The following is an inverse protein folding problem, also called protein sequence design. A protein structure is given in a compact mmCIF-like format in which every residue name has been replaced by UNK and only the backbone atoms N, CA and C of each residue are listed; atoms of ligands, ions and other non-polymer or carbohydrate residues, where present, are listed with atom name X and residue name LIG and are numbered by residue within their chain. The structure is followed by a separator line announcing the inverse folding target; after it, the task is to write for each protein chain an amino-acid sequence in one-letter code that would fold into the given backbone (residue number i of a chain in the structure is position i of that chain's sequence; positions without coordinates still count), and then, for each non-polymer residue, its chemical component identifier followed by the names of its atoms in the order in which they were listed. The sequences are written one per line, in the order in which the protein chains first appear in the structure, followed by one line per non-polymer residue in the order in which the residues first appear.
data_IF_295122364787
#
_entry.id   IF_295122364787
#
_cell.length_a   1.000
_cell.length_b   1.000
_cell.length_c   1.000
_cell.angle_alpha   90.00
_cell.angle_beta   90.00
_cell.angle_gamma   90.00
#
_symmetry.space_group_name_H-M   'P 1'
#
loop_
_entity.id
_entity.type
_entity.pdbx_description
1 polymer ?
#
# COMPACT_ATOMS: atom_id res chain seq x y z
N UNK A 1 9.97 -14.11 -49.11
CA UNK A 1 10.09 -12.40 -48.73
C UNK A 1 9.00 -12.45 -47.62
N UNK A 2 8.69 -12.43 -46.41
CA UNK A 2 7.68 -12.01 -45.49
C UNK A 2 7.94 -10.45 -44.89
N UNK A 3 6.55 -10.25 -45.24
CA UNK A 3 6.01 -8.71 -45.04
C UNK A 3 5.91 -8.22 -43.45
N UNK A 4 6.93 -7.49 -42.93
CA UNK A 4 6.47 -6.81 -41.82
C UNK A 4 5.57 -6.39 -41.64
N UNK A 5 4.53 -6.33 -40.44
CA UNK A 5 3.04 -5.14 -40.30
C UNK A 5 4.13 -4.57 -39.67
N UNK A 6 3.67 -3.12 -39.50
CA UNK A 6 4.48 -1.87 -39.13
C UNK A 6 3.50 -2.02 -37.79
N UNK A 7 3.72 -2.03 -36.99
CA UNK A 7 3.13 -1.76 -35.45
C UNK A 7 2.15 -0.23 -35.14
N UNK A 8 1.31 0.13 -35.21
CA UNK A 8 0.54 1.63 -35.43
C UNK A 8 1.31 2.24 -33.51
N UNK A 9 1.46 3.16 -34.13
CA UNK A 9 2.26 4.40 -33.47
C UNK A 9 0.95 5.18 -32.53
N UNK A 10 1.08 4.52 -30.81
CA UNK A 10 0.23 5.35 -29.99
C UNK A 10 0.84 7.12 -29.64
N UNK A 11 -0.62 7.51 -30.21
CA UNK A 11 -0.28 8.92 -30.01
C UNK A 11 -0.54 9.73 -28.45
N UNK A 12 -0.08 10.51 -27.89
CA UNK A 12 -0.39 10.68 -26.76
C UNK A 12 -1.77 11.31 -26.35
N UNK A 13 -2.64 11.19 -25.51
CA UNK A 13 -3.67 11.61 -25.14
C UNK A 13 -4.94 10.77 -25.70
N UNK A 14 -4.79 9.66 -26.06
CA UNK A 14 -5.85 8.38 -26.13
C UNK A 14 -5.76 7.58 -25.08
N UNK A 15 -7.27 7.54 -24.93
CA UNK A 15 -7.38 6.46 -23.41
C UNK A 15 -6.79 5.31 -23.43
N UNK A 16 -6.34 4.96 -22.59
CA UNK A 16 -5.54 3.39 -22.78
C UNK A 16 -6.66 2.25 -23.01
N UNK A 17 -6.01 0.97 -23.91
CA UNK A 17 -6.90 0.13 -24.28
C UNK A 17 -7.93 -0.88 -22.73
N UNK A 18 -7.91 -0.25 -21.76
CA UNK A 18 -8.30 -0.63 -20.84
C UNK A 18 -8.70 0.11 -19.31
N UNK A 19 -9.42 1.21 -20.56
CA UNK A 19 -9.74 2.69 -19.25
C UNK A 19 -11.04 2.22 -19.45
N UNK A 20 -11.66 1.00 -20.30
CA UNK A 20 -13.27 0.43 -20.50
C UNK A 20 -13.64 -0.78 -20.03
N UNK A 21 -12.66 -1.34 -19.21
CA UNK A 21 -13.04 -2.81 -18.70
C UNK A 21 -14.32 -2.57 -17.66
N UNK A 22 -15.08 -2.88 -18.29
CA UNK A 22 -16.36 -3.07 -17.54
C UNK A 22 -16.03 -4.17 -16.34
N UNK A 23 -15.98 -4.10 -14.91
CA UNK A 23 -15.59 -5.05 -14.07
C UNK A 23 -16.92 -5.45 -13.89
N UNK A 24 -18.37 -5.33 -14.20
CA UNK A 24 -19.60 -5.52 -14.11
C UNK A 24 -19.77 -6.89 -14.27
N UNK A 25 -18.99 -7.84 -15.05
CA UNK A 25 -19.22 -9.27 -15.56
C UNK A 25 -19.16 -10.24 -14.37
N UNK A 26 -18.23 -9.52 -13.59
CA UNK A 26 -18.18 -10.77 -12.07
C UNK A 26 -18.65 -10.21 -11.24
N UNK A 27 -19.74 -11.39 -11.29
CA UNK A 27 -20.59 -12.06 -9.92
C UNK A 27 -19.51 -12.54 -9.05
N UNK A 28 -19.48 -12.02 -7.67
CA UNK A 28 -19.04 -12.39 -6.69
C UNK A 28 -17.96 -13.30 -6.35
N UNK A 29 -16.75 -12.95 -5.58
CA UNK A 29 -15.49 -13.68 -5.14
C UNK A 29 -15.87 -15.14 -5.04
N UNK A 30 -16.63 -15.40 -4.36
CA UNK A 30 -17.03 -16.82 -3.80
C UNK A 30 -17.50 -18.11 -5.05
N UNK A 31 -17.28 -17.13 -6.03
CA UNK A 31 -17.72 -18.35 -7.23
C UNK A 31 -16.75 -19.57 -7.77
N UNK A 32 -15.62 -19.42 -7.27
CA UNK A 32 -14.06 -19.81 -7.74
C UNK A 32 -13.15 -20.56 -7.11
N UNK A 33 -13.31 -21.80 -6.65
CA UNK A 33 -12.53 -22.53 -5.54
C UNK A 33 -11.23 -22.04 -5.90
N UNK A 34 -10.21 -21.33 -4.84
CA UNK A 34 -9.04 -21.78 -5.32
C UNK A 34 -8.43 -23.60 -5.76
N UNK A 35 -7.52 -23.27 -6.29
CA UNK A 35 -7.23 -24.73 -6.80
C UNK A 35 -6.45 -25.41 -5.84
N UNK A 36 -7.17 -26.91 -5.77
CA UNK A 36 -6.57 -27.34 -4.41
C UNK A 36 -5.42 -28.00 -4.35
N UNK A 37 -4.65 -27.28 -5.30
CA UNK A 37 -3.05 -27.93 -4.92
C UNK A 37 -2.43 -26.46 -4.59
N UNK A 38 -2.84 -25.35 -4.90
CA UNK A 38 -2.95 -24.33 -3.81
C UNK A 38 -2.64 -24.13 -2.50
N UNK A 39 -4.52 -24.32 -2.34
CA UNK A 39 -4.46 -24.33 -1.23
C UNK A 39 -3.54 -25.50 0.08
N UNK A 40 -2.90 -26.97 -0.45
CA UNK A 40 -2.50 -27.91 -0.25
C UNK A 40 -0.62 -27.29 0.48
N UNK A 41 -0.23 -26.77 -0.88
CA UNK A 41 1.12 -26.02 -0.90
C UNK A 41 1.20 -25.20 0.52
N UNK A 42 0.29 -24.24 0.10
CA UNK A 42 -0.27 -23.08 1.26
C UNK A 42 0.03 -24.04 2.76
N UNK A 43 -0.87 -24.99 3.01
CA UNK A 43 -1.32 -25.48 4.27
C UNK A 43 0.57 -26.65 4.66
N UNK A 44 0.70 -27.11 3.76
CA UNK A 44 2.23 -27.38 3.85
C UNK A 44 3.13 -26.31 4.54
N UNK A 45 3.88 -25.41 4.09
CA UNK A 45 4.21 -24.91 4.29
C UNK A 45 3.85 -23.49 5.78
N UNK A 46 2.75 -23.45 5.64
CA UNK A 46 2.08 -23.17 7.21
C UNK A 46 2.48 -24.10 8.06
N UNK A 47 2.37 -25.58 7.78
CA UNK A 47 2.83 -26.49 8.63
C UNK A 47 4.42 -26.64 9.22
N UNK A 48 5.17 -26.44 7.76
CA UNK A 48 6.35 -26.37 7.78
C UNK A 48 7.03 -25.32 8.93
N UNK A 49 6.59 -24.55 8.64
CA UNK A 49 7.03 -22.93 9.88
C UNK A 49 6.55 -23.19 10.97
N UNK A 50 5.47 -23.73 11.01
CA UNK A 50 4.88 -24.03 12.62
C UNK A 50 5.40 -24.89 13.40
N UNK A 51 6.34 -26.03 12.72
CA UNK A 51 7.17 -27.52 13.07
C UNK A 51 8.40 -26.08 13.40
N UNK A 52 9.06 -25.31 12.28
CA UNK A 52 10.41 -24.82 12.77
C UNK A 52 10.17 -23.72 13.84
N UNK A 53 9.42 -23.36 13.96
CA UNK A 53 8.91 -22.40 15.15
C UNK A 53 8.87 -23.07 16.57
N UNK A 54 8.36 -24.35 16.20
CA UNK A 54 7.92 -25.22 17.82
C UNK A 54 9.18 -25.53 18.07
N UNK A 55 10.34 -26.20 17.34
CA UNK A 55 11.68 -26.82 17.27
C UNK A 55 12.93 -25.51 17.77
N UNK A 56 12.18 -24.18 17.87
CA UNK A 56 12.75 -23.29 17.53
C UNK A 56 12.42 -22.71 19.32
N UNK A 57 11.48 -22.94 19.83
CA UNK A 57 10.88 -22.95 21.48
C UNK A 57 11.59 -23.94 21.99
N UNK A 58 11.87 -25.33 21.83
CA UNK A 58 11.83 -25.98 23.12
C UNK A 58 13.37 -26.88 22.82
N UNK A 59 14.26 -25.71 22.06
CA UNK A 59 16.17 -26.03 22.58
C UNK A 59 16.58 -25.66 23.49
N UNK A 60 16.03 -26.36 24.77
CA UNK A 60 16.92 -25.60 26.40
C UNK A 60 18.47 -26.14 26.12
N UNK A 61 18.98 -24.88 25.61
CA UNK A 61 20.08 -25.42 26.29
C UNK A 61 21.23 -24.30 25.19
N UNK A 62 21.01 -23.20 25.29
CA UNK A 62 21.75 -21.89 25.59
C UNK A 62 21.28 -20.40 25.98
N UNK A 63 22.26 -20.21 27.16
CA UNK A 63 22.52 -18.90 27.52
C UNK A 63 21.88 -17.45 26.85
N UNK A 64 20.68 -16.87 27.32
CA UNK A 64 20.22 -15.58 26.84
C UNK A 64 21.65 -14.97 26.82
N UNK A 65 22.11 -14.66 25.83
CA UNK A 65 23.03 -13.72 25.32
C UNK A 65 22.04 -12.45 25.69
N UNK A 66 21.92 -11.35 25.92
CA UNK A 66 21.45 -10.19 26.11
C UNK A 66 21.14 -9.61 24.69
N UNK A 67 19.70 -9.72 23.69
CA UNK A 67 20.15 -9.17 22.61
C UNK A 67 20.43 -8.03 22.55
N UNK A 68 21.70 -8.08 21.58
CA UNK A 68 22.52 -6.92 21.22
C UNK A 68 21.01 -6.24 21.03
N UNK A 69 20.98 -4.78 21.14
CA UNK A 69 19.54 -3.87 20.88
C UNK A 69 20.18 -3.68 19.52
N UNK A 70 19.05 -3.96 18.53
CA UNK A 70 19.25 -3.51 17.37
C UNK A 70 19.28 -2.00 17.05
N UNK A 71 20.35 -1.99 16.08
CA UNK A 71 21.02 -0.35 16.51
C UNK A 71 19.87 0.51 16.18
N UNK A 72 19.34 1.46 17.46
CA UNK A 72 17.95 2.23 17.06
C UNK A 72 17.96 3.13 15.68
N UNK A 73 17.13 2.77 14.94
CA UNK A 73 16.99 3.55 13.30
C UNK A 73 16.50 4.68 13.96
N UNK A 74 16.67 5.96 14.03
CA UNK A 74 16.14 6.98 14.44
C UNK A 74 15.17 7.37 13.05
N UNK A 75 15.45 7.13 12.08
CA UNK A 75 14.99 7.76 10.91
C UNK A 75 14.67 6.32 9.94
N UNK A 76 13.51 6.54 8.79
CA UNK A 76 13.55 6.13 7.93
C UNK A 76 12.75 6.54 7.10
N UNK A 77 12.87 6.30 5.29
CA UNK A 77 12.91 6.87 4.32
C UNK A 77 10.95 6.16 3.67
N UNK A 78 11.07 7.28 3.27
CA UNK A 78 9.63 7.25 2.56
C UNK A 78 9.53 8.08 0.92
N UNK A 79 8.90 7.32 0.15
CA UNK A 79 8.59 8.20 -0.86
C UNK A 79 7.48 7.33 -1.71
N UNK A 80 6.31 8.71 -1.70
CA UNK A 80 4.83 8.31 -3.09
C UNK A 80 5.35 8.40 -4.48
N UNK A 81 5.39 7.33 -5.06
CA UNK A 81 5.55 7.93 -6.58
C UNK A 81 4.11 7.80 -7.58
N UNK A 82 3.14 7.90 -6.72
CA UNK A 82 1.74 8.41 -7.21
C UNK A 82 1.09 7.83 -6.60
N UNK A 83 -0.41 8.27 -6.25
CA UNK A 83 -1.38 7.28 -5.29
C UNK A 83 -3.26 8.09 -5.68
N UNK A 84 -3.45 7.10 -6.42
CA UNK A 84 -4.87 6.88 -6.89
C UNK A 84 -5.13 6.20 -7.96
N UNK A 85 -6.15 5.83 -8.70
CA UNK A 85 -6.42 5.06 -9.79
C UNK A 85 -5.53 5.23 -11.05
N UNK A 86 -4.91 6.35 -11.32
CA UNK A 86 -3.33 6.14 -12.44
C UNK A 86 -2.60 5.17 -11.80
N UNK A 87 -2.44 5.53 -11.01
CA UNK A 87 -1.09 4.22 -10.24
C UNK A 87 -1.14 4.60 -9.04
N UNK A 88 -0.80 3.39 -8.19
CA UNK A 88 -0.27 3.23 -6.74
C UNK A 88 0.76 2.96 -7.06
N UNK A 89 2.17 3.71 -5.99
CA UNK A 89 3.31 2.83 -5.62
C UNK A 89 3.88 4.10 -4.52
N UNK A 90 4.15 3.25 -3.49
CA UNK A 90 5.46 3.89 -2.33
C UNK A 90 6.90 3.25 -2.01
N UNK A 91 7.59 3.70 -1.47
CA UNK A 91 8.82 2.84 -0.78
C UNK A 91 8.92 3.28 0.54
N UNK A 92 9.42 2.12 1.15
CA UNK A 92 9.51 2.61 2.72
C UNK A 92 11.13 1.82 2.39
N UNK A 93 11.47 2.11 3.56
CA UNK A 93 13.30 1.98 3.71
C UNK A 93 13.58 2.72 4.86
N UNK A 94 15.22 1.80 5.28
CA UNK A 94 16.10 2.72 5.78
C UNK A 94 16.91 2.78 4.97
N UNK A 95 18.95 2.60 6.02
CA UNK A 95 19.72 3.32 4.94
C UNK A 95 20.72 1.81 3.98
N UNK A 96 19.82 0.33 4.19
CA UNK A 96 20.35 -0.12 4.06
C UNK A 96 19.38 -1.24 3.08
N UNK A 97 17.92 -1.00 3.84
CA UNK A 97 17.15 -2.32 2.71
C UNK A 97 15.68 -1.23 2.54
N UNK A 98 15.24 -1.95 1.30
CA UNK A 98 13.50 -1.24 1.43
C UNK A 98 13.02 -2.12 0.31
N UNK A 99 11.62 -1.53 -0.06
CA UNK A 99 10.90 -2.29 -0.17
C UNK A 99 9.35 -1.36 -1.10
N UNK A 100 8.49 -1.74 -1.71
CA UNK A 100 7.59 -1.06 -2.69
C UNK A 100 6.38 -1.38 -1.74
N UNK A 101 5.29 -0.86 -1.57
CA UNK A 101 3.74 -1.17 -1.35
C UNK A 101 3.16 -0.96 -2.96
N UNK A 102 2.94 -2.03 -3.49
CA UNK A 102 2.05 -1.67 -5.08
C UNK A 102 3.26 -1.62 -6.03
N UNK A 103 2.65 -1.86 -7.20
CA UNK A 103 3.57 -1.46 -8.53
C UNK A 103 2.66 -1.22 -10.03
N UNK A 104 1.95 -0.02 -9.39
CA UNK A 104 1.04 0.56 -10.71
C UNK A 104 1.50 2.12 -10.68
N UNK A 105 2.44 2.34 -10.58
CA UNK A 105 3.24 3.52 -11.17
C UNK A 105 4.20 3.13 -12.16
N UNK A 106 4.53 3.41 -13.35
CA UNK A 106 5.66 3.07 -14.29
C UNK A 106 7.16 3.07 -13.73
N UNK A 107 7.87 2.19 -13.78
CA UNK A 107 8.69 1.56 -13.46
C UNK A 107 10.01 2.32 -13.56
N UNK A 108 9.85 3.06 -14.54
CA UNK A 108 11.32 3.71 -15.29
C UNK A 108 10.91 5.36 -14.67
N UNK A 109 9.92 5.54 -14.37
CA UNK A 109 9.48 6.95 -13.06
C UNK A 109 9.93 6.27 -11.83
N UNK A 110 9.45 5.31 -11.08
CA UNK A 110 9.90 5.08 -10.13
C UNK A 110 11.61 4.85 -9.39
N UNK A 111 11.89 4.11 -10.54
CA UNK A 111 13.44 3.58 -10.26
C UNK A 111 14.61 5.33 -10.47
N UNK A 112 14.01 6.25 -11.44
CA UNK A 112 14.64 7.09 -11.80
C UNK A 112 14.59 8.07 -10.20
N UNK A 113 12.77 8.05 -9.83
CA UNK A 113 13.16 8.92 -8.50
C UNK A 113 13.89 8.18 -7.17
N UNK A 114 13.74 6.77 -6.93
CA UNK A 114 14.65 6.40 -5.99
C UNK A 114 16.20 6.62 -6.41
N UNK A 115 16.58 6.50 -7.88
CA UNK A 115 18.01 7.04 -7.59
C UNK A 115 17.87 8.39 -7.72
N UNK A 116 17.45 9.53 -8.33
CA UNK A 116 17.44 10.68 -8.09
C UNK A 116 17.83 11.20 -6.21
N UNK A 117 17.18 9.99 -5.34
CA UNK A 117 16.91 10.16 -3.55
C UNK A 117 18.45 9.27 -3.43
N UNK A 118 19.39 9.22 -4.09
CA UNK A 118 20.33 8.41 -3.47
C UNK A 118 19.71 6.67 -3.06
N UNK A 119 18.92 6.13 -3.56
CA UNK A 119 18.47 4.43 -3.26
C UNK A 119 18.58 3.63 -4.55
N UNK A 120 19.89 2.74 -3.80
CA UNK A 120 20.11 1.72 -5.51
C UNK A 120 18.89 0.79 -4.85
N UNK A 121 18.29 0.40 -6.22
CA UNK A 121 17.59 -0.36 -6.62
C UNK A 121 17.98 -2.09 -5.69
N UNK A 122 19.21 -2.15 -5.60
CA UNK A 122 19.68 -3.39 -5.16
C UNK A 122 19.69 -3.56 -3.67
N UNK A 123 18.88 -2.24 -2.68
CA UNK A 123 18.36 -2.65 -1.68
C UNK A 123 16.93 -2.55 -1.50
N UNK A 124 16.34 -2.65 -2.38
CA UNK A 124 14.60 -3.17 -2.44
C UNK A 124 14.26 -4.20 -2.38
N UNK A 125 14.38 -4.81 -1.83
CA UNK A 125 14.21 -6.38 -1.56
C UNK A 125 12.66 -7.03 -2.31
N UNK A 126 11.82 -5.97 -2.48
CA UNK A 126 11.01 -6.47 -3.29
C UNK A 126 9.29 -5.42 -2.72
N UNK A 127 8.39 -5.92 -3.16
CA UNK A 127 6.86 -5.59 -3.73
C UNK A 127 6.15 -6.56 -2.88
N UNK A 128 5.41 -5.59 -1.72
CA UNK A 128 4.25 -6.12 -0.97
C UNK A 128 2.70 -5.83 -1.84
N UNK A 129 2.02 -6.15 -2.56
CA UNK A 129 0.92 -6.10 -2.79
C UNK A 129 0.01 -5.93 -2.29
N UNK A 130 -1.06 -4.71 -1.63
CA UNK A 130 -2.18 -4.40 -1.06
C UNK A 130 -3.56 -4.95 -1.91
N UNK A 131 -3.98 -5.45 -3.35
CA UNK A 131 -4.80 -6.08 -3.86
C UNK A 131 -4.83 -6.47 -5.19
N UNK A 132 -5.44 -6.88 -6.17
CA UNK A 132 -5.00 -6.85 -7.76
C UNK A 132 -5.50 -6.15 -8.89
N UNK A 133 -6.10 -5.01 -8.35
CA UNK A 133 -6.14 -3.90 -9.17
C UNK A 133 -5.24 -3.73 -9.96
N UNK A 134 -5.79 -2.74 -11.01
CA UNK A 134 -4.87 -2.76 -12.15
C UNK A 134 -3.77 -1.29 -11.64
N UNK A 135 -4.15 -0.87 -11.10
CA UNK A 135 -3.55 1.19 -10.55
C UNK A 135 -2.70 -0.10 -9.51
N UNK A 136 -2.83 -0.84 -9.11
CA UNK A 136 -2.09 -1.52 -7.98
C UNK A 136 -0.89 -2.75 -8.48
N UNK A 137 -1.02 -3.02 -9.71
CA UNK A 137 -0.25 -4.11 -9.95
C UNK A 137 0.63 -4.10 -11.14
N UNK A 138 -0.11 -2.98 -12.29
CA UNK A 138 0.53 -2.83 -13.42
C UNK A 138 1.75 -3.18 -13.78
N UNK A 139 2.71 -2.72 -13.39
CA UNK A 139 3.89 -2.89 -13.94
C UNK A 139 4.86 -4.32 -12.76
N UNK A 140 3.94 -4.72 -12.05
CA UNK A 140 4.80 -5.97 -10.94
C UNK A 140 5.39 -6.59 -11.73
N UNK A 141 5.47 -7.19 -12.74
CA UNK A 141 6.27 -8.34 -13.49
C UNK A 141 7.36 -7.43 -14.08
N UNK A 142 7.07 -6.63 -14.35
CA UNK A 142 8.16 -5.34 -15.47
C UNK A 142 9.44 -5.82 -14.26
N UNK A 143 9.48 -5.12 -13.15
CA UNK A 143 9.99 -4.93 -12.03
C UNK A 143 10.92 -6.11 -11.60
N UNK A 144 10.31 -7.11 -11.44
CA UNK A 144 10.46 -8.40 -11.07
C UNK A 144 11.41 -9.27 -12.20
N UNK A 145 10.96 -9.11 -13.39
CA UNK A 145 11.60 -9.63 -14.64
C UNK A 145 13.38 -9.03 -14.67
N UNK A 146 13.11 -7.34 -14.34
CA UNK A 146 14.62 -6.23 -14.35
C UNK A 146 15.38 -6.89 -13.12
N UNK A 147 14.93 -6.89 -11.89
CA UNK A 147 15.24 -6.98 -10.92
C UNK A 147 15.37 -7.98 -10.32
N UNK A 148 15.75 -9.56 -10.58
CA UNK A 148 15.50 -10.81 -10.54
C UNK A 148 15.81 -11.05 -9.13
N UNK A 149 16.68 -10.25 -8.29
CA UNK A 149 16.54 -10.61 -6.51
C UNK A 149 15.64 -9.55 -5.82
N UNK A 150 14.44 -9.56 -6.55
CA UNK A 150 13.07 -8.70 -5.88
C UNK A 150 12.17 -9.88 -5.81
N UNK A 151 11.50 -10.14 -4.98
CA UNK A 151 10.54 -11.00 -4.65
C UNK A 151 9.16 -10.30 -5.08
N UNK A 152 7.57 -10.35 -4.74
CA UNK A 152 6.71 -10.27 -4.69
C UNK A 152 6.10 -10.69 -3.43
N UNK A 153 5.25 -10.11 -2.62
CA UNK A 153 4.49 -10.43 -1.37
C UNK A 153 3.18 -10.50 -1.26
N UNK A 154 2.48 -11.49 -1.58
CA UNK A 154 1.12 -11.40 -1.64
C UNK A 154 0.29 -13.01 -1.34
N UNK A 155 -1.05 -12.19 -0.88
CA UNK A 155 -1.59 -13.82 -0.63
C UNK A 155 -1.80 -14.92 -1.78
N UNK A 156 -1.63 -16.14 -1.48
CA UNK A 156 -2.62 -17.07 -2.55
C UNK A 156 -3.52 -16.57 -3.65
N UNK A 157 -4.49 -16.05 -2.77
CA UNK A 157 -5.64 -15.77 -3.30
C UNK A 157 -5.59 -13.92 -4.24
N UNK A 158 -4.82 -13.22 -4.01
CA UNK A 158 -4.54 -12.07 -4.35
C UNK A 158 -3.89 -12.53 -5.92
N UNK A 159 -2.78 -13.41 -6.05
CA UNK A 159 -1.88 -13.46 -7.05
C UNK A 159 -2.85 -14.43 -8.08
N UNK A 160 -3.54 -15.26 -7.80
CA UNK A 160 -5.05 -16.24 -8.12
C UNK A 160 -5.67 -14.71 -8.86
N UNK A 161 -6.23 -13.86 -8.21
CA UNK A 161 -6.72 -12.78 -8.84
C UNK A 161 -6.07 -11.87 -10.02
N UNK A 162 -5.02 -11.41 -9.63
CA UNK A 162 -3.59 -10.99 -10.68
C UNK A 162 -3.79 -11.71 -11.85
N UNK A 163 -3.61 -13.14 -11.52
CA UNK A 163 -3.11 -13.76 -12.85
C UNK A 163 -4.36 -14.10 -13.61
N UNK A 164 -5.52 -14.01 -12.82
CA UNK A 164 -6.76 -14.39 -14.02
C UNK A 164 -7.59 -12.68 -14.43
N UNK A 165 -6.96 -12.00 -14.02
CA UNK A 165 -7.63 -9.89 -14.22
C UNK A 165 -6.46 -10.10 -15.04
N UNK A 166 -5.62 -10.36 -15.39
CA UNK A 166 -4.31 -8.96 -16.29
C UNK A 166 -3.29 -10.39 -17.02
N UNK A 167 -3.45 -9.79 -18.06
CA UNK A 167 -2.28 -10.21 -18.85
C UNK A 167 -0.78 -10.43 -18.37
N UNK A 168 -0.39 -11.11 -17.57
CA UNK A 168 0.65 -11.38 -16.42
C UNK A 168 1.21 -12.76 -17.04
N UNK A 169 2.31 -12.76 -17.28
CA UNK A 169 3.00 -14.06 -17.07
C UNK A 169 3.33 -14.72 -15.92
N UNK A 170 2.39 -16.21 -16.53
CA UNK A 170 2.74 -17.23 -15.54
C UNK A 170 3.86 -17.15 -14.48
N UNK A 171 5.29 -16.88 -14.98
CA UNK A 171 6.35 -16.79 -14.36
C UNK A 171 6.60 -15.60 -13.36
N UNK A 172 5.78 -15.18 -13.09
CA UNK A 172 5.12 -14.21 -11.25
C UNK A 172 5.61 -15.21 -10.71
N UNK A 173 4.94 -16.57 -10.55
CA UNK A 173 5.15 -17.48 -9.37
C UNK A 173 6.05 -17.67 -9.20
N UNK A 174 7.19 -17.29 -10.09
CA UNK A 174 8.98 -17.85 -9.89
C UNK A 174 9.33 -16.92 -8.56
N UNK A 175 8.98 -15.71 -8.64
CA UNK A 175 9.18 -14.57 -7.61
C UNK A 175 8.21 -14.53 -6.44
N UNK A 176 7.17 -14.85 -6.18
CA UNK A 176 6.14 -15.11 -5.32
C UNK A 176 6.60 -15.72 -4.08
N UNK A 177 6.68 -14.88 -3.04
CA UNK A 177 6.76 -15.16 -1.65
C UNK A 177 4.90 -14.76 -0.96
N UNK A 178 4.63 -16.07 -0.89
CA UNK A 178 3.18 -16.19 -0.46
C UNK A 178 3.54 -15.46 1.17
N UNK A 179 2.29 -14.83 1.65
CA UNK A 179 2.09 -14.07 2.77
C UNK A 179 0.47 -14.82 3.00
N UNK A 180 0.32 -14.72 4.41
CA UNK A 180 -0.99 -14.82 4.92
C UNK A 180 -1.50 -13.50 6.06
N UNK A 181 -2.83 -13.50 5.61
CA UNK A 181 -3.29 -12.59 7.09
C UNK A 181 -2.86 -12.97 8.24
N UNK A 182 -2.43 -12.08 9.10
CA UNK A 182 -2.06 -12.10 10.68
C UNK A 182 -1.26 -12.43 10.76
N UNK A 183 0.12 -13.07 9.59
CA UNK A 183 0.74 -13.95 10.15
C UNK A 183 2.24 -13.17 9.93
N UNK A 184 3.15 -12.62 10.65
CA UNK A 184 3.72 -11.54 10.30
C UNK A 184 5.45 -12.32 9.02
N UNK A 185 5.40 -11.49 8.70
CA UNK A 185 6.96 -12.15 7.70
C UNK A 185 7.87 -10.49 7.30
N UNK A 186 9.02 -11.03 6.95
CA UNK A 186 10.20 -10.27 6.52
C UNK A 186 10.50 -9.64 5.47
N UNK A 187 10.47 -8.42 5.20
CA UNK A 187 10.98 -7.48 3.83
C UNK A 187 12.30 -6.84 4.37
N UNK A 188 13.42 -7.33 4.15
CA UNK A 188 14.82 -6.73 4.68
C UNK A 188 14.52 -6.76 6.25
N UNK A 189 14.85 -5.49 6.34
CA UNK A 189 15.19 -5.07 7.97
C UNK A 189 13.68 -5.10 8.39
N UNK A 190 12.93 -5.14 7.89
CA UNK A 190 10.81 -4.52 8.09
C UNK A 190 10.31 -6.05 8.66
N UNK A 191 9.76 -5.73 9.67
CA UNK A 191 8.76 -6.66 9.83
C UNK A 191 7.61 -6.65 9.38
N UNK A 192 6.69 -7.63 8.43
CA UNK A 192 5.27 -6.64 7.87
C UNK A 192 4.04 -8.06 8.68
N UNK A 193 2.97 -7.31 8.77
CA UNK A 193 1.84 -7.95 9.18
C UNK A 193 0.87 -7.52 8.00
N UNK A 194 0.39 -8.66 7.46
CA UNK A 194 -1.11 -8.24 5.86
C UNK A 194 -2.41 -8.26 7.16
N UNK A 195 -2.96 -7.55 7.21
CA UNK A 195 -4.19 -7.89 7.93
C UNK A 195 -5.64 -7.31 7.36
N UNK A 196 -7.05 -7.54 7.29
CA UNK A 196 -7.96 -7.51 5.97
C UNK A 196 -8.28 -5.85 5.84
N UNK A 197 -8.59 -5.61 5.16
CA UNK A 197 -9.06 -4.40 4.27
C UNK A 197 -10.74 -4.59 3.43
N UNK A 198 -11.40 -3.87 3.96
CA UNK A 198 -13.14 -3.86 2.86
C UNK A 198 -13.01 -3.10 1.54
N UNK A 199 -12.44 -3.74 0.82
CA UNK A 199 -12.25 -3.26 -0.66
C UNK A 199 -13.09 -4.74 -1.76
N UNK A 200 -13.05 -4.03 -2.94
CA UNK A 200 -13.84 -5.38 -3.64
C UNK A 200 -12.60 -5.84 -4.83
N UNK A 201 -11.32 -5.92 -4.23
CA UNK A 201 -10.34 -6.92 -4.81
C UNK A 201 -10.57 -8.55 -4.56
N UNK A 202 -10.11 -9.25 -5.52
CA UNK A 202 -10.15 -10.55 -4.76
C UNK A 202 -9.30 -11.14 -3.43
N UNK A 203 -8.79 -10.49 -3.26
CA UNK A 203 -8.31 -10.90 -1.58
C UNK A 203 -7.29 -9.41 -0.95
N UNK A 204 -7.76 -8.32 -0.35
CA UNK A 204 -7.25 -7.15 0.20
C UNK A 204 -6.45 -7.19 1.22
N UNK A 205 -5.29 -6.59 1.32
CA UNK A 205 -4.80 -6.20 2.76
C UNK A 205 -4.00 -4.74 2.87
N UNK A 206 -4.06 -4.42 4.11
CA UNK A 206 -3.60 -3.32 4.21
C UNK A 206 -2.14 -4.24 5.32
N UNK A 207 -1.37 -3.33 5.61
CA UNK A 207 0.14 -3.46 5.77
C UNK A 207 0.48 -2.93 7.77
N UNK A 208 0.48 -3.38 8.37
CA UNK A 208 1.23 -3.26 9.49
C UNK A 208 2.70 -3.44 9.43
N UNK A 209 3.67 -2.25 9.33
CA UNK A 209 5.11 -2.59 9.55
C UNK A 209 5.55 -2.14 10.28
N UNK A 210 6.53 -2.84 10.57
CA UNK A 210 7.59 -2.57 12.18
C UNK A 210 9.32 -2.31 11.42
N UNK A 211 9.61 -1.38 12.15
CA UNK A 211 11.42 -1.13 12.41
C UNK A 211 12.02 -0.72 13.22
N UNK A 212 12.26 -1.15 14.08
CA UNK A 212 12.45 -0.86 15.88
C UNK A 212 11.31 -0.60 16.45
N UNK A 213 11.78 0.62 16.71
CA UNK A 213 10.39 1.34 17.55
C UNK A 213 9.53 1.81 16.52
N UNK A 214 9.67 1.77 15.45
CA UNK A 214 8.79 2.81 13.86
C UNK A 214 7.39 1.67 13.73
N UNK A 215 6.59 2.39 13.84
CA UNK A 215 5.22 1.91 13.50
C UNK A 215 4.67 2.65 12.67
N UNK A 216 4.63 1.40 11.44
CA UNK A 216 3.86 2.22 10.11
C UNK A 216 2.68 1.21 9.86
N UNK A 217 1.57 2.03 9.35
CA UNK A 217 0.21 1.80 8.73
C UNK A 217 0.01 1.66 7.48
N UNK A 218 -0.17 0.77 6.36
CA UNK A 218 -0.75 1.30 5.45
C UNK A 218 -2.04 0.48 4.88
N UNK A 219 -3.15 1.45 4.88
CA UNK A 219 -4.80 1.54 5.18
C UNK A 219 -5.00 2.05 3.38
N UNK A 220 -5.05 1.33 2.52
CA UNK A 220 -5.64 2.12 0.71
C UNK A 220 -6.55 1.22 0.74
N UNK A 221 -7.30 1.93 -0.06
CA UNK A 221 -8.35 1.63 -0.49
C UNK A 221 -9.24 0.42 0.63
N UNK A 222 -10.30 1.58 1.09
CA UNK A 222 -11.26 1.03 1.92
C UNK A 222 -12.22 1.29 2.13
N UNK A 223 -13.78 0.29 1.81
CA UNK A 223 -14.86 0.80 1.83
C UNK A 223 -15.29 1.53 3.23
N UNK A 224 -14.86 0.91 4.29
CA UNK A 224 -15.54 1.19 5.91
C UNK A 224 -14.31 1.11 6.14
N UNK A 225 -14.05 1.54 7.20
CA UNK A 225 -13.32 1.18 8.85
C UNK A 225 -13.56 0.03 9.79
N UNK A 226 -13.11 -1.32 9.03
CA UNK A 226 -13.24 -2.58 9.88
C UNK A 226 -12.54 -2.25 11.52
N UNK A 227 -13.54 -3.15 12.48
CA UNK A 227 -12.38 -3.24 13.83
C UNK A 227 -11.08 -3.86 13.77
N UNK A 228 -10.84 -4.64 12.27
CA UNK A 228 -9.27 -5.01 12.32
C UNK A 228 -8.57 -3.88 11.60
N UNK A 229 -9.20 -3.17 10.68
CA UNK A 229 -8.23 -2.22 10.33
C UNK A 229 -8.12 -0.89 11.93
N UNK A 230 -9.16 -1.21 12.30
CA UNK A 230 -8.59 0.04 13.76
C UNK A 230 -8.35 0.03 14.39
N UNK A 231 -8.07 -1.03 14.93
CA UNK A 231 -6.93 -2.17 15.84
C UNK A 231 -5.69 -1.86 15.59
N UNK A 232 -5.08 -2.20 14.21
CA UNK A 232 -3.89 -1.64 13.51
C UNK A 232 -3.51 -0.27 13.32
N UNK A 233 -4.47 0.61 13.10
CA UNK A 233 -4.27 1.84 13.18
C UNK A 233 -3.91 2.60 13.77
N UNK A 234 -4.74 2.47 14.76
CA UNK A 234 -4.77 2.92 16.19
C UNK A 234 -3.05 2.42 16.96
N UNK A 235 -1.83 2.01 16.19
CA UNK A 235 -1.03 1.42 16.60
C UNK A 235 0.34 2.54 16.18
N UNK A 236 -0.43 3.06 14.94
CA UNK A 236 0.81 4.03 13.95
C UNK A 236 1.43 4.98 14.79
N UNK A 237 2.62 4.91 13.94
CA UNK A 237 3.46 6.24 14.11
C UNK A 237 3.27 6.95 12.84
N UNK A 238 3.23 6.26 11.75
CA UNK A 238 3.12 6.81 10.57
C UNK A 238 1.78 6.46 9.40
N UNK A 239 0.88 7.05 9.10
CA UNK A 239 -0.55 6.19 9.13
C UNK A 239 -0.76 6.85 7.01
N UNK A 240 -0.83 5.57 6.84
CA UNK A 240 -1.18 5.50 4.85
C UNK A 240 -2.58 5.62 5.08
N UNK A 241 -3.41 6.34 4.81
CA UNK A 241 -4.77 5.98 4.52
C UNK A 241 -5.71 6.59 3.79
N UNK A 242 -6.46 6.06 3.29
CA UNK A 242 -7.56 6.59 1.99
C UNK A 242 -8.14 7.92 2.40
N UNK A 243 -8.06 8.88 1.71
CA UNK A 243 -9.22 9.76 1.50
C UNK A 243 -9.73 10.28 0.11
N UNK A 244 -10.65 9.36 -0.03
CA UNK A 244 -10.84 8.91 -1.83
C UNK A 244 -11.62 10.10 -2.26
N UNK A 245 -12.59 10.20 -1.94
CA UNK A 245 -14.04 11.50 -2.34
C UNK A 245 -14.48 12.54 -1.25
N UNK A 246 -15.16 13.76 -2.09
CA UNK A 246 -15.54 14.13 -1.23
C UNK A 246 -17.71 13.90 -1.35
N UNK A 247 -18.15 13.67 -0.68
CA UNK A 247 -19.68 12.92 -1.22
C UNK A 247 -20.41 14.25 -1.47
N UNK A 248 -20.22 15.42 -1.24
CA UNK A 248 -20.91 16.38 -2.31
C UNK A 248 -20.10 16.28 -3.57
N UNK A 249 -18.85 16.42 -3.52
CA UNK A 249 -18.85 16.33 -5.23
C UNK A 249 -19.27 14.81 -5.84
N UNK A 250 -18.73 13.60 -4.87
CA UNK A 250 -19.69 12.75 -5.76
C UNK A 250 -20.88 12.74 -6.28
N UNK A 251 -22.06 12.92 -5.40
CA UNK A 251 -23.12 13.09 -5.43
C UNK A 251 -23.54 14.23 -6.72
N UNK A 252 -22.77 15.27 -6.81
CA UNK A 252 -22.96 16.20 -7.77
C UNK A 252 -22.20 15.57 -9.01
N UNK A 253 -21.08 15.15 -9.08
CA UNK A 253 -20.25 14.67 -10.37
C UNK A 253 -21.45 14.05 -11.82
N UNK A 254 -20.24 13.71 -12.33
CA UNK A 254 -21.32 13.00 -13.37
C UNK A 254 -20.90 11.38 -13.46
N UNK A 255 -20.49 10.85 -12.40
CA UNK A 255 -20.35 9.56 -12.92
C UNK A 255 -21.98 9.36 -12.73
N UNK A 256 -22.11 7.59 -13.51
CA UNK A 256 -23.43 7.09 -13.41
C UNK A 256 -23.90 6.58 -11.83
N UNK A 257 -25.02 6.02 -11.75
CA UNK A 257 -25.92 6.46 -10.30
C UNK A 257 -25.20 5.08 -9.53
N UNK A 258 -25.45 3.92 -10.47
CA UNK A 258 -24.22 2.49 -10.07
C UNK A 258 -23.09 2.60 -9.86
N UNK A 259 -22.13 3.61 -10.44
CA UNK A 259 -20.73 3.58 -9.91
C UNK A 259 -20.44 4.76 -8.81
N UNK A 260 -21.51 5.39 -8.74
CA UNK A 260 -21.35 6.44 -7.36
C UNK A 260 -21.58 5.47 -6.34
N UNK A 261 -22.62 4.99 -6.13
CA UNK A 261 -22.84 3.53 -5.60
C UNK A 261 -22.31 2.63 -4.84
N UNK A 262 -21.57 1.88 -6.08
CA UNK A 262 -19.85 1.19 -5.79
C UNK A 262 -19.16 1.97 -5.31
N UNK A 263 -18.68 3.28 -5.30
CA UNK A 263 -17.79 3.79 -4.66
C UNK A 263 -17.82 4.26 -3.33
N UNK A 264 -19.19 4.15 -2.41
CA UNK A 264 -20.03 5.16 -1.56
C UNK A 264 -20.24 3.53 -0.51
N UNK A 265 -19.81 2.46 -1.27
CA UNK A 265 -20.19 1.52 -0.46
C UNK A 265 -19.27 0.65 0.76
N UNK A 266 -19.72 -0.39 1.36
CA UNK A 266 -18.82 -0.70 2.53
C UNK A 266 -17.37 -1.65 1.92
N UNK A 267 -17.42 -1.83 0.56
CA UNK A 267 -16.02 -2.31 -0.26
C UNK A 267 -16.16 -1.63 -1.22
N UNK A 268 -16.40 0.10 -1.69
CA UNK A 268 -15.83 0.89 -1.99
C UNK A 268 -14.57 1.66 -1.68
N UNK A 269 -14.77 2.93 -1.17
CA UNK A 269 -13.68 3.91 -0.93
C UNK A 269 -14.01 4.75 0.64
N UNK A 270 -13.11 5.33 0.81
CA UNK A 270 -13.42 6.11 2.13
C UNK A 270 -13.74 7.66 1.82
N UNK A 271 -15.01 7.79 2.24
CA UNK A 271 -15.25 9.60 2.23
C UNK A 271 -14.08 10.59 2.92
N UNK A 272 -14.18 11.62 2.51
CA UNK A 272 -13.33 12.09 3.63
C UNK A 272 -13.45 12.82 4.71
N UNK A 273 -14.93 13.00 5.02
CA UNK A 273 -14.91 13.89 6.47
C UNK A 273 -15.27 12.11 7.43
N UNK A 274 -15.29 11.12 6.64
CA UNK A 274 -15.65 9.42 7.63
C UNK A 274 -14.11 9.47 7.92
N UNK A 275 -12.84 9.56 7.03
CA UNK A 275 -11.28 9.49 7.38
C UNK A 275 -11.37 10.91 8.53
N UNK A 276 -11.55 12.20 8.36
CA UNK A 276 -11.26 12.85 9.52
C UNK A 276 -11.80 12.51 10.55
N UNK A 277 -12.90 12.14 10.57
CA UNK A 277 -13.38 12.19 11.84
C UNK A 277 -12.97 10.69 12.84
N UNK A 278 -12.43 9.46 12.12
CA UNK A 278 -11.85 8.15 12.16
C UNK A 278 -10.37 9.06 13.20
N UNK A 279 -9.63 9.89 12.03
CA UNK A 279 -8.32 10.69 12.37
C UNK A 279 -8.47 11.21 13.64
N UNK A 280 -9.31 12.09 14.16
CA UNK A 280 -9.45 12.77 15.33
C UNK A 280 -9.98 11.76 16.24
N UNK A 281 -10.41 11.19 16.28
CA UNK A 281 -11.06 10.00 17.48
C UNK A 281 -9.58 9.22 17.66
N UNK A 282 -9.08 8.80 16.81
CA UNK A 282 -7.54 8.21 17.30
C UNK A 282 -6.20 8.46 16.94
N UNK A 283 -6.60 9.93 17.36
CA UNK A 283 -5.25 10.83 17.38
C UNK A 283 -4.72 10.21 18.50
N UNK A 284 -3.10 10.26 18.60
CA UNK A 284 -2.79 10.50 19.86
C UNK A 284 -1.16 10.88 19.75
N UNK A 285 -0.15 11.79 20.01
CA UNK A 285 1.34 12.41 20.18
C UNK A 285 2.00 11.00 19.56
N UNK A 286 1.49 9.73 19.63
CA UNK A 286 2.68 8.92 18.98
C UNK A 286 2.18 8.79 17.36
N UNK A 287 0.64 8.99 16.53
CA UNK A 287 0.77 9.21 15.15
C UNK A 287 1.59 10.58 15.08
N UNK A 288 2.65 10.51 14.16
CA UNK A 288 3.55 11.79 13.72
C UNK A 288 3.35 12.06 12.53
N UNK A 289 2.89 11.37 11.51
CA UNK A 289 2.84 11.58 10.13
C UNK A 289 1.22 10.85 9.46
N UNK A 290 0.69 11.68 8.83
CA UNK A 290 -0.29 11.19 8.41
C UNK A 290 -0.71 11.78 7.06
N UNK A 291 -0.40 10.43 5.86
CA UNK A 291 -0.25 10.94 4.68
C UNK A 291 -1.66 10.25 3.98
N UNK A 292 -2.46 11.32 3.88
CA UNK A 292 -3.85 10.95 2.62
C UNK A 292 -3.44 10.36 1.58
N UNK A 293 -4.18 9.22 1.01
CA UNK A 293 -3.76 8.49 0.30
C UNK A 293 -5.27 8.50 -1.27
N UNK A 294 -5.09 7.66 -2.35
CA UNK A 294 -6.01 7.09 -3.00
C UNK A 294 -6.92 8.47 -3.27
N UNK A 295 -6.56 9.63 -3.57
CA UNK A 295 -7.48 10.48 -4.12
C UNK A 295 -8.48 10.76 -5.29
N UNK A 296 -9.77 10.55 -5.53
CA UNK A 296 -10.11 10.82 -6.94
C UNK A 296 -9.75 11.96 -7.58
N UNK A 297 -9.77 11.94 -9.01
CA UNK A 297 -9.28 12.86 -9.49
C UNK A 297 -10.87 13.73 -9.95
N UNK A 298 -11.66 12.82 -10.10
CA UNK A 298 -13.08 14.15 -10.23
C UNK A 298 -13.67 14.13 -8.90
N UNK A 299 -13.39 13.83 -8.24
CA UNK A 299 -14.50 13.68 -6.89
C UNK A 299 -13.91 14.11 -5.50
N UNK A 300 -12.75 14.66 -5.54
CA UNK A 300 -11.61 15.12 -4.64
C UNK A 300 -11.11 16.21 -5.21
N UNK A 301 -9.96 17.05 -4.24
CA UNK A 301 -8.70 17.36 -4.61
C UNK A 301 -7.92 17.89 -3.01
N UNK A 302 -6.94 17.95 -3.13
CA UNK A 302 -5.89 17.63 -2.27
C UNK A 302 -6.60 18.50 -0.71
N UNK A 303 -6.83 19.95 -1.52
CA UNK A 303 -7.17 20.41 -0.37
C UNK A 303 -8.55 20.60 0.47
N UNK A 304 -9.42 19.96 -0.71
CA UNK A 304 -10.57 19.49 0.36
C UNK A 304 -10.26 18.36 1.25
N UNK A 305 -9.42 17.40 0.71
CA UNK A 305 -9.31 16.21 1.81
C UNK A 305 -8.20 16.62 2.75
N UNK A 306 -7.09 17.49 3.00
CA UNK A 306 -6.65 18.58 4.20
C UNK A 306 -6.88 19.11 5.03
N UNK A 307 -8.06 19.75 4.15
CA UNK A 307 -8.87 20.93 4.95
C UNK A 307 -10.00 19.95 5.98
N UNK A 308 -10.28 19.19 5.26
CA UNK A 308 -11.38 18.02 6.20
C UNK A 308 -10.20 17.72 7.63
N UNK A 309 -9.65 16.58 7.20
CA UNK A 309 -8.65 16.71 8.02
C UNK A 309 -8.12 17.48 9.18
N UNK A 310 -7.75 18.33 9.19
CA UNK A 310 -7.36 19.26 9.56
C UNK A 310 -8.14 20.18 10.81
N UNK A 311 -9.47 20.38 10.15
CA UNK A 311 -10.51 20.74 10.95
C UNK A 311 -11.13 19.95 11.50
N UNK A 312 -10.62 18.07 12.05
CA UNK A 312 -10.99 17.61 12.75
C UNK A 312 -10.09 17.32 13.63
N UNK A 313 -8.87 17.28 13.34
CA UNK A 313 -7.93 17.33 14.04
C UNK A 313 -7.52 18.62 15.34
N UNK A 314 -8.23 19.92 14.58
CA UNK A 314 -8.19 21.24 15.49
C UNK A 314 -9.08 20.98 16.57
N UNK A 315 -10.55 20.99 15.92
CA UNK A 315 -11.71 20.45 16.88
C UNK A 315 -11.14 18.89 18.03
N UNK A 316 -10.08 18.28 17.69
CA UNK A 316 -10.01 17.12 18.85
C UNK A 316 -8.78 18.15 19.57
N UNK A 317 -8.52 19.15 19.29
CA UNK A 317 -7.34 19.90 20.06
C UNK A 317 -5.88 20.03 19.60
N UNK A 318 -5.70 19.62 18.60
CA UNK A 318 -4.20 19.29 17.60
C UNK A 318 -4.13 20.99 17.24
N UNK A 319 -3.31 21.80 17.83
CA UNK A 319 -2.91 23.17 17.31
C UNK A 319 -2.14 23.38 16.33
N UNK A 320 -1.26 22.37 16.43
CA UNK A 320 -0.07 22.71 14.88
C UNK A 320 0.02 21.42 14.39
N UNK A 321 -0.23 21.70 13.55
CA UNK A 321 0.12 20.68 12.03
C UNK A 321 1.05 21.19 11.20
N UNK A 322 2.31 20.26 10.69
CA UNK A 322 2.83 19.87 9.75
C UNK A 322 2.50 19.44 8.53
N UNK A 323 3.61 19.67 7.41
CA UNK A 323 3.33 19.78 5.94
C UNK A 323 4.00 18.61 5.49
N UNK A 324 4.97 17.86 5.97
CA UNK A 324 5.77 16.85 5.78
C UNK A 324 7.09 17.74 5.41
N UNK A 325 6.87 18.91 5.67
CA UNK A 325 8.27 19.62 4.89
C UNK A 325 9.92 19.69 5.79
N UNK A 326 10.44 19.74 5.08
CA UNK A 326 11.72 19.73 5.83
C UNK A 326 12.31 21.16 6.72
N UNK A 327 11.25 21.80 6.64
CA UNK A 327 11.26 23.24 7.12
C UNK A 327 11.06 22.82 8.53
N UNK A 328 11.63 24.10 9.75
CA UNK A 328 12.19 23.78 11.03
C UNK A 328 10.75 24.13 11.54
N UNK A 329 9.65 24.50 10.86
CA UNK A 329 8.68 25.08 11.65
C UNK A 329 7.67 23.67 11.50
N UNK A 330 7.60 23.01 10.42
CA UNK A 330 6.89 21.94 10.27
C UNK A 330 7.37 20.50 10.52
N UNK A 331 8.85 20.63 11.30
CA UNK A 331 9.68 19.73 11.68
C UNK A 331 8.96 19.45 13.36
N UNK A 332 8.79 20.51 13.88
CA UNK A 332 8.65 20.99 15.33
C UNK A 332 6.89 20.70 15.60
N UNK A 333 6.24 20.20 14.71
CA UNK A 333 4.46 20.56 14.67
C UNK A 333 4.27 18.56 15.41
N UNK A 334 3.53 18.55 16.18
CA UNK A 334 3.18 17.08 16.91
C UNK A 334 2.70 16.21 16.03
N UNK A 335 2.52 16.79 14.77
CA UNK A 335 1.95 15.64 13.66
C UNK A 335 2.36 16.11 12.37
N UNK A 336 2.57 15.57 11.28
CA UNK A 336 2.50 15.88 9.90
C UNK A 336 1.69 15.88 8.95
N UNK A 337 0.66 16.41 8.70
CA UNK A 337 -0.39 16.13 6.98
C UNK A 337 0.11 16.40 5.92
N UNK A 338 -0.32 14.97 4.97
CA UNK A 338 -0.43 15.15 3.67
C UNK A 338 -0.91 14.92 2.48
N UNK A 339 -1.37 15.20 1.81
CA UNK A 339 -2.52 14.52 0.59
C UNK A 339 -0.83 14.18 -0.33
N UNK A 340 -1.36 12.80 -0.94
CA UNK A 340 -0.17 12.28 -1.87
C UNK A 340 -0.42 12.45 -3.16
N UNK A 341 0.82 13.02 -3.50
CA UNK A 341 0.33 13.27 -4.99
C UNK A 341 0.00 12.08 -5.90
N UNK A 342 -0.84 12.34 -7.31
CA UNK A 342 -1.83 11.62 -7.51
C UNK A 342 -0.80 10.82 -8.88
N UNK A 343 0.35 11.97 -9.75
CA UNK A 343 0.62 11.40 -10.61
C UNK A 343 2.53 11.81 -10.43
N UNK A 344 2.50 12.58 -9.19
CA UNK A 344 3.97 13.15 -8.83
C UNK A 344 4.33 12.33 -7.84
N UNK A 345 5.94 12.47 -7.79
CA UNK A 345 6.79 11.92 -6.33
C UNK A 345 6.42 12.57 -5.74
N UNK A 346 6.26 12.44 -4.41
CA UNK A 346 6.45 13.42 -3.07
C UNK A 346 8.06 13.81 -2.95
N UNK A 347 8.98 13.16 -3.72
CA UNK A 347 10.11 13.47 -3.11
C UNK A 347 10.60 12.20 -1.92
N UNK A 348 11.96 12.57 -0.80
CA UNK A 348 12.26 11.53 -0.13
C UNK A 348 11.40 12.54 1.16
N UNK A 349 10.70 11.85 1.82
CA UNK A 349 10.28 12.28 3.30
C UNK A 349 10.86 11.50 4.33
N UNK A 350 11.40 11.88 5.44
CA UNK A 350 11.76 11.22 6.17
C UNK A 350 11.50 10.95 7.80
N UNK A 351 11.35 10.17 7.91
CA UNK A 351 10.09 9.21 8.80
C UNK A 351 10.74 9.72 10.49
N UNK A 352 10.62 10.36 11.53
CA UNK A 352 11.11 10.48 12.97
C UNK A 352 9.86 10.39 13.90
N UNK A 353 10.19 9.67 14.97
CA UNK A 353 9.67 9.73 16.35
C UNK A 353 9.69 10.61 17.25
N UNK A 354 10.64 11.59 17.02
CA UNK A 354 11.29 12.95 17.57
C UNK A 354 11.85 14.13 16.60
#
# INVERSE_FOLDING_TARGET
MARYKKRPTIQPGMPGLFDDFDDSLFTSADDFPVHPAIEKEAERRLAAEKEKRERMLFDDGDTFSPLEALPTIDRLKFISFGSGSSGNCAYFGDDTSGFLIDAGVDMVHVVDELHRNGIDMKTVKGIALTHDHSDHVRYVYAFLRKYRHMQVFCTPRALNGLLRRHAISNRIKDYHHAIYKEHPFTIGNFTLLAFEVMHDGTDNAGYYITNGAHHIVVATDLGCISERADFYMRKANYLMIEANYNAPMLAAGTYPEYLKARISSDNGHLDNEVTAEYLARIYTPALRNIFLCHLSKDNNTPDIALNAVEDALRQAGVTEIGDCSESPYARMAPVQLMALPRFDSTGLITLRLK
#
